data_IF_218311575258
#
_entry.id   IF_218311575258
#
_cell.length_a   1.000
_cell.length_b   1.000
_cell.length_c   1.000
_cell.angle_alpha   90.00
_cell.angle_beta   90.00
_cell.angle_gamma   90.00
#
_symmetry.space_group_name_H-M   'P 1'
#
loop_
_entity.id
_entity.type
_entity.pdbx_description
1 polymer ?
#
# COMPACT_ATOMS: atom_id res chain seq x y z
N UNK A 1 50.11 -39.70 -12.77
CA UNK A 1 49.67 -39.05 -13.33
C UNK A 1 48.06 -38.10 -12.69
N UNK A 2 49.00 -36.91 -11.93
CA UNK A 2 47.44 -36.66 -11.09
C UNK A 2 47.19 -35.41 -11.87
N UNK A 3 45.20 -35.61 -12.10
CA UNK A 3 45.03 -34.26 -13.15
C UNK A 3 44.64 -33.52 -11.67
N UNK A 4 45.07 -32.33 -11.29
CA UNK A 4 44.50 -31.40 -10.33
C UNK A 4 43.15 -30.36 -11.23
N UNK A 5 41.97 -30.96 -10.20
CA UNK A 5 40.74 -30.12 -10.31
C UNK A 5 40.97 -29.27 -9.90
N UNK A 6 40.55 -28.31 -10.18
CA UNK A 6 40.53 -26.44 -10.07
C UNK A 6 39.66 -26.30 -8.96
N UNK A 7 40.05 -25.86 -7.97
CA UNK A 7 39.35 -24.79 -6.97
C UNK A 7 39.40 -23.40 -7.25
N UNK A 8 38.58 -23.37 -8.30
CA UNK A 8 38.57 -21.96 -8.76
C UNK A 8 37.01 -21.65 -8.84
N UNK A 9 35.98 -22.52 -8.70
CA UNK A 9 34.57 -22.35 -8.88
C UNK A 9 33.83 -21.78 -7.76
N UNK A 10 34.58 -21.86 -5.97
CA UNK A 10 33.56 -21.32 -4.91
C UNK A 10 33.96 -20.01 -4.60
N UNK A 11 34.41 -18.98 -4.80
CA UNK A 11 34.39 -17.51 -4.32
C UNK A 11 33.50 -16.37 -5.04
N UNK A 12 32.32 -16.89 -6.01
CA UNK A 12 31.25 -16.19 -6.80
C UNK A 12 29.97 -16.24 -5.92
N UNK A 13 30.30 -16.78 -5.06
CA UNK A 13 28.49 -17.11 -4.29
C UNK A 13 28.56 -16.07 -2.79
N UNK A 14 28.40 -15.02 -2.37
CA UNK A 14 28.23 -14.51 -1.49
C UNK A 14 27.31 -15.14 -0.20
N UNK A 15 27.78 -14.39 1.05
CA UNK A 15 27.24 -15.07 2.20
C UNK A 15 25.78 -14.34 1.80
N UNK A 16 24.93 -15.59 1.41
CA UNK A 16 23.46 -15.37 1.82
C UNK A 16 22.77 -15.49 3.04
N UNK A 17 23.33 -16.36 4.35
CA UNK A 17 22.83 -15.97 5.67
C UNK A 17 23.21 -15.32 6.67
N UNK A 18 22.50 -14.63 7.34
CA UNK A 18 22.71 -13.76 8.31
C UNK A 18 21.84 -13.97 9.73
N UNK A 19 22.46 -13.91 10.59
CA UNK A 19 21.57 -13.69 12.10
C UNK A 19 20.96 -12.74 12.07
N UNK A 20 19.70 -12.82 12.94
CA UNK A 20 18.97 -11.29 13.32
C UNK A 20 19.86 -9.90 13.60
N UNK A 21 20.91 -10.59 14.36
CA UNK A 21 21.48 -9.91 14.86
C UNK A 21 22.85 -8.86 14.41
N UNK A 22 22.73 -9.96 12.66
CA UNK A 22 23.49 -9.27 11.51
C UNK A 22 22.84 -8.13 10.84
N UNK A 23 21.90 -9.03 10.76
CA UNK A 23 20.59 -7.71 9.83
C UNK A 23 20.84 -6.59 11.07
N UNK A 24 20.43 -6.40 12.14
CA UNK A 24 20.11 -5.17 12.50
C UNK A 24 21.67 -4.50 12.97
N UNK A 25 22.99 -4.83 13.11
CA UNK A 25 24.42 -4.14 13.58
C UNK A 25 24.32 -3.47 11.76
N UNK A 26 24.29 -4.06 10.74
CA UNK A 26 24.11 -3.79 9.12
C UNK A 26 23.20 -2.35 9.14
N UNK A 27 22.04 -2.78 9.18
CA UNK A 27 21.06 -1.86 9.03
C UNK A 27 21.13 -0.42 9.70
N UNK A 28 21.56 -0.86 11.02
CA UNK A 28 21.33 0.60 12.01
C UNK A 28 22.58 1.34 11.59
N UNK A 29 23.61 0.89 10.95
CA UNK A 29 24.95 1.44 10.73
C UNK A 29 24.50 2.94 9.10
N UNK A 30 23.43 2.15 8.43
CA UNK A 30 23.45 3.04 7.91
C UNK A 30 21.85 4.32 7.40
N UNK A 31 21.20 3.67 8.68
CA UNK A 31 20.19 4.91 8.93
C UNK A 31 20.81 6.49 8.90
N UNK A 32 20.16 7.31 8.84
CA UNK A 32 20.34 8.68 8.20
C UNK A 32 21.39 9.45 7.29
N UNK A 33 22.14 8.30 6.41
CA UNK A 33 23.39 8.08 5.60
C UNK A 33 22.82 8.23 4.12
N UNK A 34 23.52 8.67 3.45
CA UNK A 34 22.82 8.86 1.99
C UNK A 34 23.55 7.17 1.27
N UNK A 35 22.64 7.01 -0.02
CA UNK A 35 22.77 5.90 -0.57
C UNK A 35 24.06 6.03 -1.44
N UNK A 36 24.92 7.27 -1.32
CA UNK A 36 26.33 7.81 -1.83
C UNK A 36 27.23 7.48 -0.82
N UNK A 37 26.98 7.55 0.33
CA UNK A 37 27.95 7.05 1.36
C UNK A 37 28.01 5.73 1.99
N UNK A 38 26.77 4.94 1.58
CA UNK A 38 26.85 3.75 1.48
C UNK A 38 27.33 2.93 0.75
N UNK A 39 27.35 3.29 -0.32
CA UNK A 39 27.69 2.62 -1.87
C UNK A 39 29.11 2.03 -1.63
N UNK A 40 29.63 1.59 -1.33
CA UNK A 40 30.78 0.92 -0.65
C UNK A 40 31.48 -0.25 -2.36
N UNK A 41 30.28 -0.30 -2.79
CA UNK A 41 30.55 -1.45 -3.82
C UNK A 41 30.43 -1.01 -5.77
N UNK A 42 30.26 1.21 -5.45
CA UNK A 42 30.52 1.47 -6.12
C UNK A 42 28.89 1.07 -7.75
N UNK A 43 28.40 0.44 -7.20
CA UNK A 43 27.32 0.31 -7.50
C UNK A 43 26.33 1.92 -8.72
N UNK A 44 26.40 2.58 -8.22
CA UNK A 44 26.15 3.86 -8.74
C UNK A 44 26.52 4.78 -9.68
N UNK A 45 27.98 4.06 -9.77
CA UNK A 45 29.16 4.22 -11.13
C UNK A 45 28.97 3.38 -11.97
N UNK A 46 28.71 2.38 -11.52
CA UNK A 46 29.01 1.13 -12.86
C UNK A 46 27.55 1.27 -13.74
N UNK A 47 26.94 1.83 -13.09
CA UNK A 47 25.36 1.74 -13.67
C UNK A 47 25.14 2.99 -14.90
N UNK A 48 24.95 2.82 -15.56
CA UNK A 48 25.17 4.05 -16.88
C UNK A 48 23.54 4.59 -16.85
N UNK A 49 22.49 3.52 -17.00
CA UNK A 49 21.24 3.97 -17.01
C UNK A 49 20.46 4.71 -15.98
N UNK A 50 20.19 6.03 -16.36
CA UNK A 50 19.73 7.41 -15.34
C UNK A 50 18.46 6.50 -14.77
N UNK A 51 17.84 5.84 -15.60
CA UNK A 51 16.30 5.44 -14.99
C UNK A 51 16.24 3.95 -14.11
N UNK A 52 17.11 2.83 -13.80
CA UNK A 52 17.07 1.72 -13.24
C UNK A 52 16.96 2.33 -11.99
N UNK A 53 15.54 1.85 -11.43
CA UNK A 53 14.78 1.77 -9.97
C UNK A 53 15.17 0.86 -9.38
N UNK A 54 15.85 -0.06 -9.63
CA UNK A 54 16.59 -1.18 -8.84
C UNK A 54 18.11 -0.88 -8.56
N UNK A 55 18.61 0.57 -8.58
CA UNK A 55 19.47 0.96 -8.14
C UNK A 55 19.52 0.51 -6.70
N UNK A 56 19.20 1.37 -5.97
CA UNK A 56 18.61 1.38 -4.57
C UNK A 56 18.88 0.27 -3.65
N UNK A 57 18.32 -0.84 -4.46
CA UNK A 57 18.15 -2.58 -4.01
C UNK A 57 19.71 -3.41 -3.97
N UNK A 58 20.41 -2.80 -5.69
CA UNK A 58 21.36 -3.46 -5.62
C UNK A 58 22.64 -2.77 -4.98
N UNK A 59 22.66 -1.42 -4.11
CA UNK A 59 23.56 -1.25 -3.67
C UNK A 59 23.26 -1.92 -2.10
N UNK A 60 21.90 -2.04 -1.60
CA UNK A 60 21.63 -2.68 -0.05
C UNK A 60 22.21 -4.39 -0.66
N UNK A 61 22.16 -5.10 -1.69
CA UNK A 61 22.24 -6.12 -1.75
C UNK A 61 24.42 -6.33 -1.79
N UNK A 62 24.79 -5.01 -2.51
CA UNK A 62 26.12 -5.58 -3.00
C UNK A 62 27.29 -4.65 -1.72
N UNK A 63 26.44 -3.36 -1.15
CA UNK A 63 27.02 -2.70 0.10
C UNK A 63 27.10 -3.43 1.15
N UNK A 64 25.79 -3.64 1.84
CA UNK A 64 25.44 -3.84 3.24
C UNK A 64 25.25 -5.34 3.62
N UNK A 65 25.01 -6.01 2.65
CA UNK A 65 24.70 -7.31 2.53
C UNK A 65 25.52 -7.60 1.99
N UNK A 66 26.46 -7.74 1.29
CA UNK A 66 27.97 -7.93 1.04
C UNK A 66 28.01 -9.64 -0.10
N UNK A 67 26.74 -9.24 -0.89
CA UNK A 67 26.63 -10.41 -1.96
C UNK A 67 26.36 -9.68 -3.68
N UNK A 68 27.01 -10.66 -4.39
CA UNK A 68 26.43 -9.85 -5.94
C UNK A 68 25.52 -10.08 -6.08
N UNK A 69 24.89 -8.75 -7.16
CA UNK A 69 23.82 -9.35 -8.10
C UNK A 69 23.77 -10.48 -8.53
N UNK A 70 22.56 -11.05 -8.22
CA UNK A 70 21.66 -12.39 -9.05
C UNK A 70 20.55 -12.51 -9.24
N UNK A 71 20.39 -13.45 -10.76
CA UNK A 71 18.99 -13.17 -11.00
C UNK A 71 18.39 -14.56 -10.54
N UNK A 72 19.08 -15.16 -9.51
CA UNK A 72 18.38 -16.37 -8.78
C UNK A 72 17.11 -16.33 -8.87
N UNK A 73 16.26 -17.68 -8.87
CA UNK A 73 14.65 -17.52 -8.56
C UNK A 73 14.33 -17.76 -6.64
N UNK A 74 15.90 -17.97 -6.30
CA UNK A 74 15.68 -18.04 -4.63
C UNK A 74 15.28 -16.67 -3.84
N UNK A 75 14.85 -16.86 -2.28
CA UNK A 75 14.94 -15.79 -1.70
C UNK A 75 16.48 -14.92 -1.80
N UNK A 76 15.88 -13.61 -1.57
CA UNK A 76 17.18 -12.91 -1.42
C UNK A 76 18.26 -13.21 -0.33
N UNK A 77 17.47 -13.38 0.52
CA UNK A 77 18.31 -13.80 2.13
C UNK A 77 17.98 -15.13 3.13
N UNK A 78 18.70 -16.03 3.90
CA UNK A 78 18.41 -16.20 4.81
C UNK A 78 18.74 -15.85 5.93
N UNK A 79 17.15 -15.51 6.74
CA UNK A 79 17.71 -15.02 8.27
C UNK A 79 17.20 -16.03 9.52
N UNK A 80 18.26 -16.48 10.07
CA UNK A 80 18.04 -17.49 11.51
C UNK A 80 17.25 -18.62 10.75
N UNK A 81 17.73 -19.21 9.36
CA UNK A 81 17.64 -20.60 9.00
C UNK A 81 16.11 -20.47 8.53
N UNK A 82 15.33 -18.77 8.04
CA UNK A 82 14.11 -18.51 7.34
C UNK A 82 14.39 -17.50 6.43
N UNK A 83 13.70 -18.18 4.90
CA UNK A 83 14.22 -17.34 3.75
C UNK A 83 13.37 -15.77 4.07
N UNK A 84 14.01 -14.69 3.18
CA UNK A 84 13.30 -13.58 3.31
C UNK A 84 13.78 -12.64 1.92
N UNK A 85 13.07 -11.90 1.75
CA UNK A 85 13.04 -10.77 0.30
C UNK A 85 13.25 -9.81 0.92
N UNK A 86 14.62 -9.35 -0.03
CA UNK A 86 14.93 -8.01 0.21
C UNK A 86 14.22 -6.57 -0.79
N UNK A 87 13.51 -5.96 0.07
CA UNK A 87 12.57 -4.44 -1.06
C UNK A 87 13.31 -3.03 -0.24
N UNK A 88 13.86 -2.24 -1.24
CA UNK A 88 13.89 -0.91 -1.07
C UNK A 88 12.76 -0.18 -1.81
N UNK A 89 12.24 1.05 -0.52
CA UNK A 89 10.42 1.42 -1.26
C UNK A 89 11.17 3.13 -0.53
N UNK A 90 10.77 3.99 -1.72
CA UNK A 90 10.73 5.40 -1.09
C UNK A 90 9.48 5.57 -0.38
N UNK A 91 9.97 6.72 0.40
CA UNK A 91 9.19 7.34 1.20
C UNK A 91 8.62 8.86 0.87
N UNK A 92 7.56 9.62 0.96
CA UNK A 92 7.54 11.42 0.88
C UNK A 92 6.86 11.40 1.99
N UNK A 93 7.53 12.97 2.11
CA UNK A 93 6.65 13.33 3.63
C UNK A 93 5.37 13.91 3.50
N UNK A 94 4.35 13.23 3.97
CA UNK A 94 3.07 13.56 3.59
C UNK A 94 2.63 14.93 4.71
N UNK A 95 2.18 15.73 3.59
CA UNK A 95 1.20 16.92 3.80
C UNK A 95 0.71 17.51 5.03
N UNK A 96 0.35 16.66 6.04
CA UNK A 96 -0.18 16.31 7.30
C UNK A 96 1.21 16.05 8.67
N UNK A 97 2.04 15.79 7.85
CA UNK A 97 3.64 14.79 9.23
C UNK A 97 3.03 13.55 8.38
N UNK A 98 4.50 12.77 9.32
CA UNK A 98 4.63 11.40 8.65
C UNK A 98 4.80 11.02 7.11
N UNK A 99 4.80 9.50 7.51
CA UNK A 99 5.61 9.19 6.23
C UNK A 99 4.73 8.66 5.12
N UNK A 100 4.56 8.97 3.55
CA UNK A 100 3.95 7.72 3.03
C UNK A 100 4.76 7.28 1.44
N UNK A 101 4.44 6.19 1.61
CA UNK A 101 4.50 5.32 0.23
C UNK A 101 4.49 5.71 -0.66
N UNK A 102 5.90 6.51 -1.74
CA UNK A 102 5.64 6.88 -3.25
C UNK A 102 5.36 6.18 -4.12
N UNK A 103 5.29 4.69 -3.74
CA UNK A 103 4.28 3.98 -5.27
C UNK A 103 4.61 2.39 -5.00
N UNK A 104 3.15 1.61 -5.34
CA UNK A 104 3.44 0.46 -4.63
C UNK A 104 4.28 -0.57 -5.04
N UNK A 105 4.75 -1.45 -4.21
CA UNK A 105 5.68 -2.05 -3.84
C UNK A 105 5.78 -3.06 -4.71
N UNK A 106 6.09 -3.83 -5.72
CA UNK A 106 6.17 -4.69 -6.92
C UNK A 106 6.80 -6.25 -5.70
N UNK A 107 6.19 -7.23 -5.94
CA UNK A 107 6.40 -8.35 -5.39
C UNK A 107 7.28 -9.65 -6.34
N UNK A 108 5.96 -10.07 -7.25
CA UNK A 108 7.02 -11.35 -8.39
C UNK A 108 5.44 -10.63 -9.75
N UNK A 109 5.91 -11.43 -10.60
CA UNK A 109 5.44 -11.38 -11.78
C UNK A 109 3.84 -12.06 -12.00
N UNK A 110 2.80 -11.87 -12.21
CA UNK A 110 1.74 -12.97 -12.17
C UNK A 110 2.10 -13.51 -13.63
N UNK A 111 2.24 -14.80 -13.35
CA UNK A 111 2.19 -16.00 -13.93
C UNK A 111 1.18 -17.04 -14.60
N UNK A 112 0.68 -16.87 -15.98
CA UNK A 112 -1.01 -17.62 -15.60
C UNK A 112 -0.21 -18.77 -15.75
N UNK A 113 0.31 -19.20 -16.13
CA UNK A 113 0.55 -21.30 -16.36
C UNK A 113 0.44 -21.25 -14.75
N UNK A 114 1.17 -20.89 -13.66
CA UNK A 114 1.69 -21.32 -12.13
C UNK A 114 0.91 -21.02 -11.74
N UNK A 115 0.19 -19.62 -11.79
CA UNK A 115 -0.49 -18.80 -9.94
C UNK A 115 -1.57 -20.26 -10.68
N UNK A 116 -2.66 -20.73 -11.37
CA UNK A 116 -3.41 -21.74 -12.14
C UNK A 116 -3.29 -23.14 -11.14
N UNK A 117 -2.20 -23.60 -11.18
CA UNK A 117 -2.07 -24.76 -10.61
C UNK A 117 -1.63 -24.49 -9.05
N UNK A 118 -1.10 -23.27 -8.32
CA UNK A 118 -0.49 -23.21 -6.84
C UNK A 118 -1.56 -23.30 -6.12
N UNK A 119 -1.77 -23.16 -4.75
CA UNK A 119 -2.09 -23.27 -3.88
C UNK A 119 -1.55 -21.76 -3.21
N UNK A 120 -2.30 -21.15 -2.08
CA UNK A 120 -1.49 -19.57 -1.61
C UNK A 120 -0.36 -19.85 -1.29
N UNK A 121 -0.22 -20.76 0.18
CA UNK A 121 0.64 -21.21 0.75
C UNK A 121 2.00 -21.79 0.12
N UNK A 122 2.02 -22.06 -1.10
CA UNK A 122 2.57 -22.89 -2.09
C UNK A 122 3.24 -21.74 -3.07
N UNK A 123 2.34 -20.56 -3.30
CA UNK A 123 2.66 -20.17 -4.78
C UNK A 123 3.77 -19.04 -4.48
N UNK A 124 4.46 -18.69 -5.55
CA UNK A 124 5.49 -18.09 -5.87
C UNK A 124 5.16 -16.81 -5.28
N UNK A 125 4.19 -15.96 -5.25
CA UNK A 125 3.69 -15.02 -4.25
C UNK A 125 4.05 -14.65 -2.63
N UNK A 126 3.76 -15.74 -2.36
CA UNK A 126 3.51 -16.45 -0.87
C UNK A 126 5.12 -15.84 -0.39
N UNK A 127 5.57 -17.20 -1.21
CA UNK A 127 7.05 -17.82 -1.21
C UNK A 127 7.81 -16.39 -0.76
N UNK A 128 7.50 -15.04 -1.50
CA UNK A 128 8.13 -13.89 -1.59
C UNK A 128 7.83 -12.43 -0.65
N UNK A 129 6.72 -12.90 -0.39
CA UNK A 129 6.23 -12.08 0.29
C UNK A 129 6.25 -12.18 2.06
N UNK A 130 6.00 -13.24 2.15
CA UNK A 130 5.73 -14.06 3.49
C UNK A 130 6.68 -13.83 4.71
N UNK A 131 7.80 -12.61 4.22
CA UNK A 131 9.12 -12.74 4.92
C UNK A 131 10.04 -11.40 4.45
N UNK A 132 9.71 -10.19 4.62
CA UNK A 132 10.19 -8.89 3.96
C UNK A 132 11.03 -8.14 5.10
N UNK A 133 12.54 -8.16 4.10
CA UNK A 133 13.12 -6.92 4.23
C UNK A 133 12.67 -5.87 4.17
N UNK A 134 12.67 -4.82 5.17
CA UNK A 134 11.76 -3.61 3.78
C UNK A 134 13.04 -2.61 4.40
N UNK A 135 13.71 -1.89 3.24
CA UNK A 135 14.14 -0.62 3.41
C UNK A 135 13.52 0.56 3.05
N UNK A 136 13.50 1.48 4.14
CA UNK A 136 12.93 2.62 4.19
C UNK A 136 13.98 3.80 3.43
N UNK A 137 13.96 4.98 2.60
CA UNK A 137 14.51 5.46 2.02
C UNK A 137 13.70 6.69 1.81
N UNK A 138 14.47 7.97 1.98
CA UNK A 138 13.68 9.18 1.52
C UNK A 138 14.41 9.66 -0.24
N UNK A 139 12.47 9.86 -0.48
CA UNK A 139 12.92 9.97 -2.12
C UNK A 139 12.54 11.49 -2.39
N UNK A 140 13.66 12.29 -2.82
CA UNK A 140 13.26 13.51 -3.06
C UNK A 140 13.18 13.59 -4.86
N UNK A 141 12.08 14.39 -4.87
CA UNK A 141 11.93 14.84 -6.47
C UNK A 141 12.72 15.44 -6.50
N UNK A 142 12.89 15.06 -8.13
CA UNK A 142 14.27 16.00 -8.74
C UNK A 142 13.37 17.13 -8.96
N UNK A 143 13.73 18.22 -9.37
CA UNK A 143 13.76 19.19 -10.22
C UNK A 143 13.16 19.21 -11.64
N UNK A 144 12.18 20.08 -12.23
CA UNK A 144 11.83 20.13 -13.77
C UNK A 144 13.18 19.88 -14.67
N UNK A 145 13.19 19.01 -15.84
CA UNK A 145 14.07 18.43 -16.20
C UNK A 145 15.00 17.84 -15.83
N UNK A 146 15.34 18.00 -14.46
CA UNK A 146 16.79 16.97 -13.61
C UNK A 146 16.18 15.61 -13.37
N UNK A 147 17.24 14.48 -14.14
CA UNK A 147 17.52 13.40 -13.60
C UNK A 147 17.47 13.10 -12.14
N UNK A 148 16.79 11.57 -11.66
CA UNK A 148 16.51 11.17 -10.33
C UNK A 148 18.12 11.22 -9.82
N UNK A 149 18.41 11.73 -8.71
CA UNK A 149 19.97 11.45 -8.14
C UNK A 149 19.95 10.69 -7.13
N UNK A 150 20.03 9.42 -7.18
CA UNK A 150 19.30 8.41 -6.17
C UNK A 150 20.79 8.49 -5.18
N UNK A 151 22.08 9.21 -5.67
CA UNK A 151 23.11 9.18 -4.62
C UNK A 151 22.34 9.67 -3.21
N UNK A 152 21.64 11.12 -3.69
CA UNK A 152 21.37 11.63 -2.29
C UNK A 152 20.48 11.10 -1.74
N UNK A 153 20.06 10.20 -1.92
CA UNK A 153 18.31 9.83 -1.10
C UNK A 153 19.44 9.37 0.33
N UNK A 154 18.24 9.76 1.63
CA UNK A 154 18.60 8.98 2.73
C UNK A 154 17.83 7.39 3.49
N UNK A 155 18.63 6.89 4.09
CA UNK A 155 17.97 5.79 4.75
C UNK A 155 17.24 6.18 5.83
N UNK A 156 15.84 5.61 5.96
CA UNK A 156 15.33 6.58 7.32
C UNK A 156 15.11 5.29 8.15
N UNK A 157 15.16 4.05 7.69
CA UNK A 157 15.01 2.94 8.75
C UNK A 157 14.73 1.63 7.64
N UNK A 158 14.57 0.32 8.64
CA UNK A 158 13.90 -0.98 7.79
C UNK A 158 12.87 -1.20 8.91
N UNK A 159 12.37 -2.92 8.37
CA UNK A 159 11.39 -3.71 8.97
C UNK A 159 11.95 -5.03 8.58
N UNK A 160 11.98 -5.93 9.78
CA UNK A 160 11.46 -7.28 9.30
C UNK A 160 10.10 -7.27 9.43
N UNK A 161 9.78 -7.14 8.65
CA UNK A 161 8.33 -7.25 8.68
C UNK A 161 7.71 -9.09 8.12
N UNK A 162 6.71 -9.13 9.10
CA UNK A 162 6.09 -10.49 9.25
C UNK A 162 4.45 -10.48 9.27
N UNK A 163 3.76 -11.29 8.68
CA UNK A 163 2.32 -10.87 8.38
C UNK A 163 1.62 -11.48 9.89
N UNK A 164 0.19 -10.79 10.53
CA UNK A 164 -0.48 -10.73 11.45
C UNK A 164 -1.70 -11.84 10.98
N UNK A 165 -1.49 -12.95 11.38
CA UNK A 165 -2.84 -14.05 10.62
C UNK A 165 -3.91 -12.83 9.48
N UNK A 166 -4.60 -12.13 10.17
CA UNK A 166 -5.71 -11.16 9.51
C UNK A 166 -5.46 -10.59 8.03
N UNK A 167 -4.00 -9.84 8.36
CA UNK A 167 -3.17 -9.25 7.12
C UNK A 167 -2.93 -10.90 6.32
N UNK A 168 -2.31 -11.63 6.75
CA UNK A 168 -2.25 -13.03 5.61
C UNK A 168 -3.52 -13.61 5.00
N UNK A 169 -5.10 -13.58 5.70
CA UNK A 169 -5.94 -13.78 5.48
C UNK A 169 -6.37 -12.52 3.75
N UNK A 170 -6.17 -11.62 4.29
CA UNK A 170 -6.61 -10.50 3.57
C UNK A 170 -5.24 -10.86 2.27
N UNK A 171 -4.57 -11.04 2.30
CA UNK A 171 -3.45 -11.45 0.71
C UNK A 171 -3.90 -12.68 0.23
N UNK A 172 -4.09 -13.42 1.20
CA UNK A 172 -5.04 -14.93 0.84
C UNK A 172 -5.97 -14.45 -0.67
N UNK A 173 -6.59 -14.03 0.22
CA UNK A 173 -7.98 -13.19 -0.59
C UNK A 173 -8.00 -13.03 -1.74
N UNK A 174 -7.21 -11.54 -1.88
CA UNK A 174 -6.34 -10.87 -2.76
C UNK A 174 -6.38 -11.68 -4.19
N UNK A 175 -5.51 -12.09 -3.35
CA UNK A 175 -4.32 -13.49 -4.27
C UNK A 175 -5.55 -14.04 -5.15
N UNK A 176 -6.18 -14.81 -4.37
CA UNK A 176 -6.96 -16.01 -4.88
C UNK A 176 -8.10 -14.96 -6.00
N UNK A 177 -8.83 -13.95 -5.77
CA UNK A 177 -9.49 -12.96 -6.66
C UNK A 177 -9.03 -13.04 -7.87
N UNK A 178 -7.12 -12.61 -7.99
CA UNK A 178 -6.38 -12.38 -9.38
C UNK A 178 -6.08 -14.14 -10.08
N UNK A 179 -6.06 -14.94 -8.92
CA UNK A 179 -6.21 -16.15 -9.75
C UNK A 179 -6.97 -17.09 -10.39
N UNK A 180 -8.27 -16.31 -10.37
CA UNK A 180 -9.50 -16.60 -10.41
C UNK A 180 -9.79 -16.07 -12.09
N UNK A 181 -9.53 -14.76 -11.67
CA UNK A 181 -9.24 -14.29 -12.85
C UNK A 181 -8.40 -14.62 -14.03
N UNK A 182 -7.41 -15.10 -13.94
CA UNK A 182 -6.55 -15.74 -14.41
C UNK A 182 -7.09 -16.77 -15.14
N UNK A 183 -7.86 -17.66 -14.25
CA UNK A 183 -8.31 -19.19 -14.64
C UNK A 183 -9.24 -18.97 -15.64
N UNK A 184 -9.74 -18.03 -15.57
CA UNK A 184 -10.97 -17.31 -15.92
C UNK A 184 -10.50 -17.25 -17.88
N UNK A 185 -9.42 -16.43 -17.86
CA UNK A 185 -8.87 -15.60 -19.11
C UNK A 185 -8.04 -17.09 -19.69
N UNK A 186 -7.52 -17.90 -19.42
CA UNK A 186 -7.10 -19.42 -19.61
C UNK A 186 -7.95 -20.28 -20.31
N UNK A 187 -9.27 -20.29 -19.61
CA UNK A 187 -10.33 -20.79 -20.39
C UNK A 187 -10.71 -20.22 -21.55
N UNK A 188 -10.65 -18.89 -21.77
CA UNK A 188 -11.22 -18.15 -23.05
C UNK A 188 -10.21 -17.36 -23.56
N UNK A 189 -9.98 -16.26 -24.40
CA UNK A 189 -8.93 -15.52 -25.10
C UNK A 189 -7.96 -14.97 -24.18
N UNK A 190 -6.87 -15.49 -23.38
CA UNK A 190 -6.14 -15.20 -22.55
C UNK A 190 -5.18 -13.55 -23.06
N UNK A 191 -5.44 -13.01 -24.33
CA UNK A 191 -4.42 -12.20 -24.87
C UNK A 191 -5.35 -10.99 -25.16
N UNK A 192 -6.82 -11.30 -25.26
CA UNK A 192 -8.15 -10.27 -24.84
C UNK A 192 -8.58 -9.90 -23.47
N UNK A 193 -8.43 -11.19 -22.27
CA UNK A 193 -9.27 -10.63 -21.67
C UNK A 193 -8.04 -9.96 -20.43
N UNK A 194 -6.29 -10.16 -20.15
CA UNK A 194 -5.45 -10.23 -19.33
C UNK A 194 -4.73 -8.56 -19.51
N UNK A 195 -5.31 -7.50 -21.03
CA UNK A 195 -4.72 -6.65 -20.33
C UNK A 195 -5.79 -5.51 -19.29
N UNK A 196 -7.13 -6.45 -19.20
CA UNK A 196 -8.36 -5.56 -18.26
C UNK A 196 -7.74 -5.98 -16.68
N UNK A 197 -6.94 -7.13 -16.61
CA UNK A 197 -6.19 -7.76 -15.44
C UNK A 197 -6.66 -6.19 -14.65
N UNK A 198 -5.46 -5.55 -14.67
CA UNK A 198 -5.46 -4.16 -13.32
C UNK A 198 -7.24 -3.73 -13.37
N UNK A 199 -7.63 -3.31 -14.27
CA UNK A 199 -9.15 -2.23 -14.55
C UNK A 199 -9.68 -3.04 -13.62
N UNK A 200 -9.94 -4.30 -13.61
CA UNK A 200 -11.36 -5.26 -13.62
C UNK A 200 -11.26 -5.73 -12.13
N UNK A 201 -9.41 -6.32 -11.48
CA UNK A 201 -9.32 -7.38 -10.31
C UNK A 201 -8.74 -6.02 -9.08
N UNK A 202 -8.41 -5.26 -9.27
CA UNK A 202 -7.86 -4.10 -8.60
C UNK A 202 -8.91 -3.26 -7.77
N UNK A 203 -10.15 -2.85 -7.97
CA UNK A 203 -11.13 -2.57 -7.45
C UNK A 203 -12.08 -3.74 -6.17
N UNK A 204 -11.63 -4.45 -6.73
CA UNK A 204 -11.84 -6.01 -6.10
C UNK A 204 -11.11 -6.14 -4.36
N UNK A 205 -9.82 -5.72 -4.59
CA UNK A 205 -8.53 -6.20 -3.63
C UNK A 205 -8.63 -5.37 -2.68
N UNK A 206 -8.33 -5.45 -1.47
CA UNK A 206 -7.67 -5.01 -0.17
C UNK A 206 -6.70 -4.58 -0.60
N UNK A 207 -5.35 -5.33 0.05
CA UNK A 207 -3.75 -5.22 -0.10
C UNK A 207 -3.23 -5.09 -1.25
N UNK A 208 -3.65 -5.96 -2.38
CA UNK A 208 -2.74 -6.14 -3.37
C UNK A 208 -3.53 -5.25 -4.31
N UNK A 209 -2.43 -5.13 -5.55
CA UNK A 209 -2.92 -4.33 -6.65
C UNK A 209 -1.79 -5.14 -7.74
N UNK A 210 -2.67 -4.95 -9.42
CA UNK A 210 -1.83 -6.12 -10.58
C UNK A 210 -1.09 -5.04 -11.03
N UNK A 211 -0.10 -5.01 -11.84
CA UNK A 211 0.44 -3.62 -12.79
C UNK A 211 -0.07 -4.15 -13.96
N UNK A 212 -0.50 -3.36 -15.07
CA UNK A 212 -0.73 -3.03 -16.30
C UNK A 212 -0.08 -3.38 -17.51
N UNK A 213 0.33 -4.55 -17.64
CA UNK A 213 1.49 -4.75 -18.01
C UNK A 213 1.82 -5.44 -19.50
N UNK A 214 0.91 -6.24 -19.92
CA UNK A 214 0.12 -7.29 -21.05
C UNK A 214 0.71 -6.68 -22.21
N UNK A 215 1.69 -7.18 -22.74
CA UNK A 215 1.89 -8.85 -23.00
C UNK A 215 2.85 -8.92 -22.12
N UNK A 216 4.02 -8.35 -21.12
CA UNK A 216 4.63 -8.22 -20.26
C UNK A 216 3.72 -8.79 -19.20
N UNK A 217 4.33 -9.61 -18.48
CA UNK A 217 3.64 -10.51 -17.12
C UNK A 217 3.47 -9.26 -16.73
N UNK A 218 1.83 -9.05 -16.03
CA UNK A 218 1.83 -8.01 -14.84
C UNK A 218 2.29 -8.36 -13.40
N UNK A 219 2.29 -7.88 -12.37
CA UNK A 219 2.84 -7.94 -11.60
C UNK A 219 1.68 -7.73 -9.91
N UNK A 220 2.40 -8.47 -9.26
CA UNK A 220 2.00 -8.44 -8.11
C UNK A 220 1.99 -7.38 -7.33
N UNK A 221 1.56 -6.53 -6.46
CA UNK A 221 2.33 -5.50 -6.18
C UNK A 221 1.56 -5.16 -4.55
N UNK A 222 2.62 -4.48 -3.62
CA UNK A 222 1.24 -3.95 -2.55
C UNK A 222 1.19 -2.91 -2.41
N UNK A 223 -0.04 -2.26 -2.26
CA UNK A 223 -0.33 -1.43 -2.40
C UNK A 223 0.42 -0.16 -1.43
N UNK A 224 0.15 1.34 -1.74
CA UNK A 224 1.14 2.30 -1.93
C UNK A 224 0.35 2.68 -0.19
N UNK A 225 -0.81 2.45 -0.14
CA UNK A 225 -1.48 2.44 1.29
C UNK A 225 -1.04 1.65 2.44
N UNK A 226 -0.60 0.33 1.71
CA UNK A 226 -0.17 -0.62 2.57
C UNK A 226 0.76 -0.78 2.91
N UNK A 227 1.59 -0.37 2.26
CA UNK A 227 3.45 0.20 2.47
C UNK A 227 3.55 1.62 3.26
N UNK A 228 2.67 2.35 3.04
CA UNK A 228 2.65 3.64 4.06
C UNK A 228 2.28 3.51 5.47
N UNK A 229 1.64 2.23 5.58
CA UNK A 229 0.91 1.75 7.11
C UNK A 229 2.21 0.96 7.39
N UNK A 230 2.76 0.01 6.94
CA UNK A 230 4.16 -0.49 7.18
C UNK A 230 5.25 0.80 7.49
N UNK A 231 5.75 1.68 6.85
CA UNK A 231 6.24 2.32 7.27
C UNK A 231 6.16 3.42 8.52
N UNK A 232 5.16 3.66 8.65
CA UNK A 232 4.36 3.97 9.86
C UNK A 232 4.04 3.45 11.10
N UNK A 233 4.04 2.12 11.00
CA UNK A 233 3.91 1.21 11.92
C UNK A 233 5.46 1.06 12.46
N UNK A 234 6.91 1.32 11.56
CA UNK A 234 7.58 1.32 12.13
C UNK A 234 8.96 2.30 12.40
N UNK A 235 8.32 3.44 11.78
CA UNK A 235 9.12 4.47 11.97
C UNK A 235 8.45 5.76 12.85
N UNK A 236 6.77 5.99 12.63
CA UNK A 236 6.31 6.77 13.54
C UNK A 236 6.36 6.37 14.47
N UNK A 237 5.91 6.99 15.87
CA UNK A 237 5.26 7.47 17.09
C UNK A 237 3.91 6.53 17.31
N UNK A 238 3.23 5.81 18.49
CA UNK A 238 1.93 5.45 18.51
C UNK A 238 1.07 5.94 17.52
N UNK A 239 0.61 5.70 16.91
CA UNK A 239 -0.63 6.34 15.50
C UNK A 239 -2.03 5.96 16.24
N UNK A 240 -2.32 5.59 17.02
CA UNK A 240 -3.41 5.31 18.25
C UNK A 240 -4.79 4.69 17.23
N UNK A 241 -3.80 3.66 17.08
CA UNK A 241 -5.04 2.74 16.03
C UNK A 241 -5.81 1.91 16.93
N UNK A 242 -6.96 1.87 16.18
CA UNK A 242 -8.55 1.57 16.90
C UNK A 242 -7.80 -0.40 16.34
N UNK A 243 -8.05 -0.93 17.18
CA UNK A 243 -8.61 -2.35 17.28
C UNK A 243 -9.15 -3.19 15.76
N UNK A 244 -8.56 -4.22 15.20
CA UNK A 244 -8.72 -4.12 13.87
C UNK A 244 -10.08 -5.31 14.43
N UNK A 245 -10.56 -5.31 12.89
CA UNK A 245 -12.10 -6.26 12.78
C UNK A 245 -11.51 -7.75 12.28
N UNK A 246 -11.91 -8.59 12.91
CA UNK A 246 -12.11 -9.73 12.44
C UNK A 246 -13.12 -9.84 11.28
N UNK A 247 -12.93 -11.33 10.93
CA UNK A 247 -13.83 -11.37 9.56
C UNK A 247 -14.07 -10.65 8.54
N UNK A 248 -13.39 -9.51 8.42
CA UNK A 248 -13.21 -8.66 6.96
C UNK A 248 -11.62 -8.90 6.45
N UNK A 249 -12.02 -10.23 5.77
CA UNK A 249 -10.92 -10.73 5.08
C UNK A 249 -10.63 -10.28 3.43
N UNK A 250 -12.03 -9.66 3.38
CA UNK A 250 -12.03 -9.43 1.38
C UNK A 250 -12.79 -8.43 1.34
N UNK A 251 -12.47 -8.05 -0.26
CA UNK A 251 -13.21 -6.65 -0.50
C UNK A 251 -14.69 -7.04 -0.41
N UNK A 252 -15.19 -8.18 -0.98
CA UNK A 252 -16.58 -8.55 -0.98
C UNK A 252 -17.10 -8.62 0.66
N UNK A 253 -16.39 -8.98 1.64
CA UNK A 253 -16.70 -9.17 2.78
C UNK A 253 -16.97 -7.89 3.61
N UNK A 254 -16.07 -6.99 3.31
CA UNK A 254 -15.93 -5.46 3.78
C UNK A 254 -17.57 -5.09 3.15
N UNK A 255 -17.48 -4.83 1.33
CA UNK A 255 -18.58 -4.42 0.91
C UNK A 255 -20.12 -5.18 2.26
N UNK A 256 -20.33 -6.11 1.62
CA UNK A 256 -21.16 -6.35 2.24
C UNK A 256 -21.66 -6.23 3.86
N UNK A 257 -20.49 -6.22 4.75
CA UNK A 257 -20.44 -5.47 6.17
C UNK A 257 -20.74 -4.39 6.30
N UNK A 258 -20.25 -3.45 5.07
CA UNK A 258 -21.33 -1.50 4.94
C UNK A 258 -22.51 -1.92 4.30
N UNK A 259 -22.91 -1.95 3.76
CA UNK A 259 -24.04 -2.87 3.59
C UNK A 259 -24.84 -2.92 4.75
N UNK A 260 -24.55 -4.27 5.00
CA UNK A 260 -25.41 -4.80 6.60
C UNK A 260 -25.39 -3.83 7.76
N UNK A 261 -24.64 -2.72 7.67
CA UNK A 261 -24.92 -1.47 8.19
C UNK A 261 -25.63 -0.60 7.44
N UNK A 262 -25.62 -0.26 6.56
CA UNK A 262 -26.61 0.91 5.75
C UNK A 262 -27.98 0.07 6.18
N UNK A 263 -28.36 -1.37 5.57
CA UNK A 263 -30.12 -1.57 5.85
C UNK A 263 -30.41 -1.40 7.19
N UNK A 264 -29.35 -1.56 8.31
CA UNK A 264 -29.93 -1.74 9.40
C UNK A 264 -30.67 -0.83 10.20
N UNK A 265 -29.54 0.84 9.30
CA UNK A 265 -29.73 2.08 10.06
C UNK A 265 -30.76 3.05 9.11
N UNK A 266 -30.47 2.69 7.95
CA UNK A 266 -31.09 2.95 6.83
C UNK A 266 -32.73 4.12 7.29
N UNK A 267 -32.67 5.76 6.57
CA UNK A 267 -33.91 5.79 7.58
C UNK A 267 -33.92 6.58 8.51
N UNK A 268 -32.70 6.01 10.22
CA UNK A 268 -32.65 6.76 11.13
C UNK A 268 -31.78 7.97 10.79
N UNK A 269 -32.19 9.17 11.78
CA UNK A 269 -31.76 10.11 11.92
C UNK A 269 -30.41 10.27 12.30
N UNK A 270 -29.29 11.05 12.00
CA UNK A 270 -27.92 11.16 12.50
C UNK A 270 -27.86 11.45 13.97
N UNK A 271 -29.21 12.17 14.55
CA UNK A 271 -29.21 12.44 16.32
C UNK A 271 -29.90 11.18 16.92
N UNK A 272 -30.21 10.22 16.25
CA UNK A 272 -30.87 8.93 17.10
C UNK A 272 -29.89 8.00 16.76
N UNK A 273 -28.94 8.30 15.64
CA UNK A 273 -27.48 7.10 15.58
C UNK A 273 -26.63 7.87 16.80
N UNK A 274 -26.14 8.84 16.78
CA UNK A 274 -25.19 9.58 17.60
C UNK A 274 -25.71 9.54 19.03
N UNK A 275 -27.19 9.37 19.20
CA UNK A 275 -27.63 9.43 20.94
C UNK A 275 -26.89 8.02 21.76
N UNK A 276 -26.79 6.78 20.97
CA UNK A 276 -26.13 5.93 22.11
C UNK A 276 -24.87 6.13 21.91
N UNK A 277 -24.19 6.68 21.90
CA UNK A 277 -23.01 7.07 21.73
C UNK A 277 -22.85 8.40 22.56
N UNK A 278 -23.20 9.07 22.72
CA UNK A 278 -23.55 10.03 24.10
C UNK A 278 -22.71 11.34 22.81
N UNK A 279 -22.88 11.23 21.47
CA UNK A 279 -22.17 12.23 20.72
C UNK A 279 -23.02 13.38 20.04
N UNK A 280 -22.28 14.69 20.85
CA UNK A 280 -22.84 15.65 20.94
C UNK A 280 -23.14 16.43 19.45
N UNK A 281 -24.22 16.82 19.05
CA UNK A 281 -24.53 17.55 17.34
C UNK A 281 -23.98 18.81 17.21
N UNK A 282 -23.88 19.36 18.38
CA UNK A 282 -23.08 20.83 18.41
C UNK A 282 -21.49 20.61 19.20
N UNK A 283 -20.34 21.19 19.16
CA UNK A 283 -19.63 21.49 19.10
C UNK A 283 -20.28 22.49 20.88
N UNK A 284 -18.52 22.14 21.39
CA UNK A 284 -18.19 23.20 22.93
C UNK A 284 -18.35 24.70 22.56
N UNK A 285 -18.55 25.26 21.13
CA UNK A 285 -19.09 26.15 20.71
C UNK A 285 -20.65 27.07 19.91
N UNK A 286 -21.25 26.00 20.12
CA UNK A 286 -22.55 25.69 19.75
C UNK A 286 -22.67 25.86 18.28
N UNK A 287 -21.42 25.42 17.21
CA UNK A 287 -21.59 25.24 16.07
C UNK A 287 -22.05 24.11 15.47
N UNK A 288 -22.24 23.27 14.76
CA UNK A 288 -23.07 22.35 14.02
C UNK A 288 -21.39 20.99 14.16
N UNK A 289 -21.50 19.87 14.27
CA UNK A 289 -20.21 19.17 14.42
C UNK A 289 -19.74 18.40 13.28
N UNK A 290 -19.39 19.01 12.31
CA UNK A 290 -19.33 18.42 11.23
C UNK A 290 -18.61 17.68 10.78
N UNK A 291 -18.01 16.66 12.11
CA UNK A 291 -17.03 15.43 12.41
C UNK A 291 -18.29 14.18 12.69
N UNK A 292 -19.51 14.46 13.17
CA UNK A 292 -20.62 13.68 13.68
C UNK A 292 -20.81 12.30 12.77
N UNK A 293 -21.22 12.56 11.83
CA UNK A 293 -21.29 11.45 10.66
C UNK A 293 -20.16 10.33 10.68
N UNK A 294 -19.03 11.01 10.50
CA UNK A 294 -17.55 10.15 10.52
C UNK A 294 -17.96 9.11 11.81
N UNK A 295 -17.74 10.17 12.98
CA UNK A 295 -18.11 9.82 14.36
C UNK A 295 -18.59 8.30 14.49
N UNK A 296 -19.82 8.55 14.14
CA UNK A 296 -21.26 7.29 14.30
C UNK A 296 -20.23 6.54 13.08
N UNK A 297 -20.15 6.55 12.42
CA UNK A 297 -20.00 5.45 11.51
C UNK A 297 -18.79 4.67 11.49
N UNK A 298 -17.83 4.97 12.06
CA UNK A 298 -16.56 4.53 13.01
C UNK A 298 -16.91 3.52 13.63
N UNK A 299 -18.45 4.15 14.86
CA UNK A 299 -18.48 3.29 15.86
C UNK A 299 -19.70 2.71 15.35
N UNK A 300 -20.05 2.52 14.14
CA UNK A 300 -21.05 1.20 13.94
C UNK A 300 -20.24 0.49 13.08
N UNK A 301 -19.02 0.66 12.55
CA UNK A 301 -18.35 -0.24 12.16
C UNK A 301 -17.61 -0.81 13.04
N UNK A 302 -16.87 -0.43 13.81
CA UNK A 302 -15.84 -0.73 15.09
C UNK A 302 -16.27 -1.06 16.59
N UNK A 303 -17.27 -0.78 17.04
CA UNK A 303 -18.07 -0.55 18.18
C UNK A 303 -16.87 0.61 19.29
N UNK A 304 -15.97 1.30 18.56
CA UNK A 304 -15.11 1.95 19.21
C UNK A 304 -14.98 3.57 18.32
N UNK A 305 -14.44 4.43 19.33
CA UNK A 305 -14.32 5.49 19.45
C UNK A 305 -13.20 5.67 18.77
N UNK A 306 -13.31 7.08 17.80
CA UNK A 306 -11.58 7.65 16.91
C UNK A 306 -12.31 7.92 15.27
N UNK A 307 -11.10 7.90 14.61
CA UNK A 307 -11.25 8.25 13.59
C UNK A 307 -11.28 7.22 12.51
N UNK A 308 -11.85 7.19 11.24
CA UNK A 308 -11.71 6.10 10.09
C UNK A 308 -10.15 6.39 9.82
N UNK A 309 -9.11 6.81 9.25
CA UNK A 309 -7.94 6.83 9.59
C UNK A 309 -6.92 6.07 10.57
N UNK A 310 -7.58 5.72 11.72
CA UNK A 310 -6.98 4.74 12.68
C UNK A 310 -8.17 3.37 12.68
N UNK A 311 -8.66 3.07 11.69
CA UNK A 311 -9.01 2.02 11.47
C UNK A 311 -8.06 0.89 10.85
N UNK A 312 -7.33 -0.02 11.38
CA UNK A 312 -6.71 -0.29 10.32
C UNK A 312 -6.64 -0.78 8.92
N UNK A 313 -7.68 -1.83 8.59
CA UNK A 313 -7.84 -2.09 7.40
C UNK A 313 -8.45 -0.76 6.18
N UNK A 314 -8.93 0.05 6.70
CA UNK A 314 -9.04 1.53 5.95
C UNK A 314 -7.54 2.05 5.58
N UNK A 315 -6.79 1.80 6.59
CA UNK A 315 -5.69 2.57 6.70
C UNK A 315 -4.93 1.68 5.16
N UNK A 316 -4.73 0.69 5.66
CA UNK A 316 -4.22 -0.55 5.30
C UNK A 316 -4.89 -0.70 3.47
N UNK A 317 -6.26 -0.84 3.43
CA UNK A 317 -7.06 -0.79 1.75
C UNK A 317 -6.74 0.62 1.36
N UNK A 318 -6.26 1.81 1.54
CA UNK A 318 -6.17 3.04 0.83
C UNK A 318 -7.72 3.32 1.22
N UNK A 319 -8.91 3.20 2.18
CA UNK A 319 -9.69 3.47 2.42
C UNK A 319 -10.02 4.76 2.64
N UNK A 320 -10.96 5.69 1.75
CA UNK A 320 -11.11 7.17 2.19
C UNK A 320 -12.72 7.32 2.65
N UNK A 321 -13.03 7.30 3.52
CA UNK A 321 -14.41 7.93 3.54
C UNK A 321 -14.66 9.30 3.61
N UNK A 322 -16.41 9.50 3.14
CA UNK A 322 -16.84 10.33 2.33
C UNK A 322 -17.94 11.13 2.68
N UNK A 323 -18.95 11.67 3.18
CA UNK A 323 -20.23 12.15 3.86
C UNK A 323 -20.39 12.83 2.38
N UNK A 324 -21.34 12.68 2.03
CA UNK A 324 -22.56 13.51 1.43
C UNK A 324 -23.74 13.74 1.62
N UNK A 325 -24.35 15.03 1.53
CA UNK A 325 -25.76 15.48 1.71
C UNK A 325 -26.55 15.93 0.98
N UNK A 326 -27.95 15.19 0.61
CA UNK A 326 -28.20 15.47 -0.49
C UNK A 326 -29.48 15.92 0.22
N UNK A 327 -30.37 17.13 -0.65
CA UNK A 327 -31.84 17.51 -0.51
C UNK A 327 -32.05 16.88 -0.19
N UNK A 328 -33.77 17.45 0.48
CA UNK A 328 -35.25 16.04 0.15
C UNK A 328 -35.51 15.76 -1.26
N UNK A 329 -35.15 16.66 -2.27
CA UNK A 329 -35.25 16.01 -3.64
C UNK A 329 -34.09 15.21 -4.18
N UNK A 330 -33.47 14.85 -3.39
CA UNK A 330 -32.13 14.43 -3.93
C UNK A 330 -31.37 15.22 -4.71
N UNK A 331 -30.91 16.57 -4.51
CA UNK A 331 -30.22 17.48 -5.15
C UNK A 331 -28.94 17.44 -4.33
N UNK A 332 -27.63 17.83 -4.64
CA UNK A 332 -26.37 18.17 -3.65
C UNK A 332 -26.39 19.45 -3.23
N UNK A 333 -26.17 19.14 -1.77
CA UNK A 333 -26.07 20.46 -0.91
C UNK A 333 -24.76 21.29 -1.07
N UNK A 334 -23.77 20.87 -1.23
CA UNK A 334 -22.54 20.87 -1.76
C UNK A 334 -21.37 20.26 -2.32
N UNK A 335 -20.50 20.75 -3.04
CA UNK A 335 -19.58 19.67 -3.61
C UNK A 335 -18.47 18.95 -2.75
N UNK A 336 -18.34 17.63 -3.17
CA UNK A 336 -17.67 16.55 -2.25
C UNK A 336 -15.70 17.16 -2.52
N UNK A 337 -15.07 17.58 -1.58
CA UNK A 337 -14.06 18.16 -1.29
C UNK A 337 -12.82 16.32 -2.04
N UNK A 338 -12.30 16.60 -3.02
CA UNK A 338 -11.58 15.72 -3.09
C UNK A 338 -10.25 16.21 -2.82
N UNK A 339 -9.58 16.03 -1.77
CA UNK A 339 -8.13 15.82 -1.22
C UNK A 339 -7.11 15.60 -2.36
N UNK A 340 -5.78 16.23 -2.65
CA UNK A 340 -5.13 17.23 -2.22
C UNK A 340 -5.86 18.49 -2.84
N UNK A 341 -5.34 19.99 -2.17
CA UNK A 341 -5.28 21.05 -2.40
C UNK A 341 -4.30 20.97 -4.77
N UNK A 342 -5.05 21.48 -5.26
CA UNK A 342 -4.46 21.19 -6.82
C UNK A 342 -3.38 21.92 -6.64
N UNK A 343 -1.78 21.34 -6.64
CA UNK A 343 -0.47 22.00 -6.94
C UNK A 343 -0.69 22.67 -8.66
N UNK A 344 -0.90 23.52 -9.21
CA UNK A 344 -0.91 24.12 -10.45
C UNK A 344 0.77 24.06 -10.84
N UNK A 345 1.38 23.86 -10.19
CA UNK A 345 2.57 24.20 -10.52
C UNK A 345 3.36 22.80 -11.26
N UNK A 346 2.99 21.69 -10.49
CA UNK A 346 2.66 20.26 -10.81
C UNK A 346 2.06 20.15 -11.99
N UNK A 347 0.91 20.64 -11.95
CA UNK A 347 -0.18 19.97 -13.07
C UNK A 347 -0.38 20.78 -14.54
N UNK A 348 0.59 21.75 -14.53
CA UNK A 348 1.64 22.52 -15.88
C UNK A 348 2.22 21.73 -16.56
N UNK A 349 3.14 20.97 -15.08
CA UNK A 349 4.89 20.37 -15.43
C UNK A 349 4.76 18.92 -16.25
N UNK A 350 4.80 19.00 -18.00
CA UNK A 350 4.79 18.27 -18.90
C UNK A 350 5.79 16.88 -18.61
N UNK A 351 6.21 17.05 -17.79
CA UNK A 351 7.70 15.62 -17.20
C UNK A 351 7.02 15.07 -16.14
N UNK A 352 5.62 15.54 -15.51
CA UNK A 352 5.05 14.92 -14.25
C UNK A 352 3.75 14.17 -15.22
N UNK A 353 4.20 13.04 -15.34
CA UNK A 353 2.76 12.27 -15.61
C UNK A 353 1.57 12.23 -14.68
N UNK A 354 0.29 11.94 -15.20
CA UNK A 354 -0.47 11.84 -13.82
C UNK A 354 -0.29 11.02 -12.71
N UNK A 355 -0.41 9.62 -13.24
CA UNK A 355 0.02 8.83 -12.14
C UNK A 355 0.84 9.24 -10.83
N UNK A 356 1.54 10.10 -11.23
CA UNK A 356 3.29 10.53 -10.19
C UNK A 356 2.46 11.77 -9.92
N UNK A 357 1.33 12.50 -10.18
CA UNK A 357 0.94 13.76 -9.65
C UNK A 357 0.17 13.01 -8.23
N UNK A 358 0.51 14.76 -7.49
CA UNK A 358 -0.35 14.51 -5.96
C UNK A 358 -1.56 14.21 -6.16
N UNK A 359 -2.15 14.90 -7.39
CA UNK A 359 -3.93 14.70 -7.59
C UNK A 359 -4.42 14.01 -7.95
N UNK A 360 -3.87 13.24 -9.04
CA UNK A 360 -3.98 11.29 -8.74
C UNK A 360 -3.86 10.82 -7.95
N UNK A 361 -3.36 10.67 -7.14
CA UNK A 361 -3.36 9.95 -5.51
C UNK A 361 -5.01 9.40 -5.22
N UNK A 362 -5.47 10.10 -5.09
CA UNK A 362 -7.14 9.80 -4.44
C UNK A 362 -7.86 9.12 -5.64
N UNK A 363 -7.29 9.24 -6.70
CA UNK A 363 -8.21 8.23 -7.86
C UNK A 363 -7.65 7.20 -8.23
N UNK A 364 -6.38 6.48 -8.05
CA UNK A 364 -5.78 5.54 -8.48
C UNK A 364 -5.03 4.91 -6.74
N UNK A 365 -5.19 5.34 -5.95
CA UNK A 365 -4.37 4.50 -4.95
C UNK A 365 -5.45 4.30 -3.94
N UNK A 366 -6.41 4.96 -3.50
CA UNK A 366 -7.77 4.77 -3.09
C UNK A 366 -9.01 4.15 -3.52
N UNK A 367 -9.51 3.52 -2.30
CA UNK A 367 -11.24 3.59 -2.67
C UNK A 367 -12.53 4.76 -1.89
N UNK A 368 -13.09 5.01 -2.19
CA UNK A 368 -13.95 5.89 -1.52
C UNK A 368 -14.95 5.39 -1.17
N UNK A 369 -15.56 5.45 0.36
CA UNK A 369 -16.38 4.77 0.77
C UNK A 369 -17.54 6.34 1.39
N UNK A 370 -18.33 5.80 0.53
CA UNK A 370 -19.61 6.88 1.13
C UNK A 370 -20.73 7.16 1.68
N UNK A 371 -21.12 7.31 3.30
CA UNK A 371 -22.37 8.08 3.51
C UNK A 371 -22.93 8.60 2.88
N UNK A 372 -24.11 8.19 3.01
CA UNK A 372 -24.75 9.42 2.15
C UNK A 372 -26.16 9.36 2.93
N UNK A 373 -26.36 11.09 3.36
CA UNK A 373 -27.08 11.83 4.15
C UNK A 373 -28.26 12.25 3.17
N UNK A 374 -29.47 11.78 3.81
CA UNK A 374 -30.37 13.18 3.25
C UNK A 374 -31.26 14.01 4.25
N UNK A 375 -31.38 15.02 4.08
CA UNK A 375 -31.86 16.20 4.53
C UNK A 375 -33.28 16.00 4.65
N UNK A 376 -34.32 15.82 6.13
CA UNK A 376 -35.77 15.84 5.72
C UNK A 376 -35.94 17.15 5.44
N UNK A 377 -37.28 16.90 4.64
CA UNK A 377 -38.27 18.36 4.56
C UNK A 377 -38.15 19.11 6.04
N UNK A 378 -38.06 20.56 6.02
CA UNK A 378 -38.33 20.93 7.09
C UNK A 378 -40.21 21.04 6.99
N UNK A 379 -40.31 20.45 7.99
CA UNK A 379 -41.39 21.31 8.20
C UNK A 379 -42.13 22.80 7.93
N UNK A 380 -42.95 23.45 6.73
CA UNK A 380 -42.90 25.19 6.63
C UNK A 380 -43.33 25.50 7.73
N UNK A 381 -42.78 26.58 8.47
CA UNK A 381 -43.10 27.06 9.86
C UNK A 381 -44.60 28.31 9.25
N UNK A 382 -44.89 27.95 8.06
CA UNK A 382 -45.84 28.42 7.01
C UNK A 382 -47.45 28.13 7.16
N UNK A 383 -47.18 26.79 7.53
CA UNK A 383 -48.41 25.92 7.52
C UNK A 383 -49.46 25.69 9.25
N UNK A 384 -49.37 26.56 9.82
CA UNK A 384 -50.04 27.18 11.20
C UNK A 384 -51.59 28.07 10.62
#
# INVERSE_FOLDING_TARGET
MSAGETEGESMAKGNHSFTEQDIHSRFDSIVGRTVADVDTAGVLAASKASRNKGRIGAVIEQSVLGYPADSDRRPDIVIDGQPWEVKATGLVEAARGGWRAKEPMSITAVAPEGIVTESFTTSAFWHKVQHLLVVYYLYVRPGKGVAVEYAGFEFKGYDLHTWRDVDRCRLEADWTVVREFVRTALEGDIDAEMPNLSTLVNPQLLYLDTSPKWPNRPRFRLKASLVTQMARERLDDDMGMIPDQDGLSSMGALRSHLHGISDAYAGQSLEDLAAPFGLPLKTKTGRENKSLAEQVVVRLFTGHAGKISQVPLFAKAGLVFKTMTLTPTGGRTEDMKLNPSIDFDELCDPSVEFEDSAFAAPFIDSTMVVAVLKERYRDCPLCE
#
